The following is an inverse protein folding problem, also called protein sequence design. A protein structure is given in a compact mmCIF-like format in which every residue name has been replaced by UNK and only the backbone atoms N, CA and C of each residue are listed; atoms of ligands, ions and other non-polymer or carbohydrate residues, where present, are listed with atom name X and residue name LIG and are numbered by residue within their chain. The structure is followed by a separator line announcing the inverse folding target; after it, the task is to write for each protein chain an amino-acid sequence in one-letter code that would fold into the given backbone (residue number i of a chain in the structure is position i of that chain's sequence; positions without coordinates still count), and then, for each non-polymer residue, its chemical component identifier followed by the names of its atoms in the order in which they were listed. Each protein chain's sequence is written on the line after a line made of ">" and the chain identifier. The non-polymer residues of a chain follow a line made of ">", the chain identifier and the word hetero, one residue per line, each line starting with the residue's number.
data_IF_407142905784
#
_entry.id   IF_407142905784
#
_cell.length_a   1.000
_cell.length_b   1.000
_cell.length_c   1.000
_cell.angle_alpha   90.00
_cell.angle_beta   90.00
_cell.angle_gamma   90.00
#
_symmetry.space_group_name_H-M   'P 1'
#
loop_
_entity.id
_entity.type
_entity.pdbx_description
1 polymer ?
#
# COMPACT_ATOMS: atom_id res chain seq x y z
N UNK A 1 -81.13 25.94 -52.77
CA UNK A 1 -81.00 24.96 -51.20
C UNK A 1 -79.58 23.97 -51.08
N UNK A 2 -78.62 24.33 -50.67
CA UNK A 2 -77.49 23.30 -50.91
C UNK A 2 -77.24 22.97 -49.03
N UNK A 3 -77.54 21.61 -49.38
CA UNK A 3 -76.98 21.01 -47.90
C UNK A 3 -76.22 20.75 -47.51
N UNK A 4 -75.44 21.04 -46.31
CA UNK A 4 -73.97 20.95 -46.14
C UNK A 4 -74.28 19.70 -45.24
N UNK A 5 -73.02 18.18 -45.78
CA UNK A 5 -73.14 17.42 -44.90
C UNK A 5 -72.57 17.17 -43.50
N UNK A 6 -72.32 17.03 -42.54
CA UNK A 6 -72.05 16.82 -41.27
C UNK A 6 -71.03 15.75 -41.47
N UNK A 7 -69.27 16.53 -41.19
CA UNK A 7 -68.02 15.55 -40.79
C UNK A 7 -67.91 15.39 -39.62
N UNK A 8 -67.51 13.81 -39.52
CA UNK A 8 -66.85 13.25 -38.44
C UNK A 8 -66.35 14.06 -37.44
N UNK A 9 -66.35 13.52 -36.10
CA UNK A 9 -65.56 14.14 -35.22
C UNK A 9 -64.64 12.93 -35.19
N UNK A 10 -63.13 13.39 -34.59
CA UNK A 10 -62.18 12.53 -34.59
C UNK A 10 -62.03 11.74 -33.19
N UNK A 11 -61.99 11.14 -33.22
CA UNK A 11 -62.18 9.78 -32.41
C UNK A 11 -60.68 9.78 -31.39
N UNK A 12 -60.46 10.24 -30.90
CA UNK A 12 -59.30 10.49 -29.32
C UNK A 12 -59.08 8.71 -28.73
N UNK A 13 -58.39 8.63 -28.82
CA UNK A 13 -57.68 7.09 -28.64
C UNK A 13 -57.10 7.18 -27.72
N UNK A 14 -57.32 7.09 -26.31
CA UNK A 14 -56.56 7.99 -24.95
C UNK A 14 -55.96 6.92 -24.68
N UNK A 15 -55.50 5.88 -25.09
CA UNK A 15 -54.67 4.89 -24.35
C UNK A 15 -52.87 4.87 -24.91
N UNK A 16 -51.86 5.88 -23.99
CA UNK A 16 -50.49 5.69 -24.39
C UNK A 16 -49.51 6.59 -22.88
N UNK A 17 -50.39 7.71 -22.25
CA UNK A 17 -49.46 7.77 -21.28
C UNK A 17 -49.14 7.22 -20.10
N UNK A 18 -49.87 5.87 -19.24
CA UNK A 18 -49.59 5.67 -18.15
C UNK A 18 -48.08 4.72 -18.60
N UNK A 19 -48.54 3.63 -19.50
CA UNK A 19 -47.07 2.95 -19.86
C UNK A 19 -45.56 3.44 -20.33
N UNK A 20 -45.07 4.87 -20.67
CA UNK A 20 -44.59 5.15 -21.14
C UNK A 20 -43.95 5.83 -19.29
N UNK A 21 -44.24 5.92 -18.56
CA UNK A 21 -44.20 7.03 -17.23
C UNK A 21 -43.36 5.64 -16.62
N UNK A 22 -43.98 4.61 -16.01
CA UNK A 22 -43.74 3.46 -15.63
C UNK A 22 -42.11 2.83 -16.48
N UNK A 23 -41.71 2.97 -17.28
CA UNK A 23 -40.82 2.38 -17.79
C UNK A 23 -39.89 3.33 -17.94
N UNK A 24 -39.69 4.88 -18.11
CA UNK A 24 -39.13 5.83 -17.71
C UNK A 24 -38.47 5.77 -16.45
N UNK A 25 -39.38 5.93 -15.33
CA UNK A 25 -39.52 5.91 -13.91
C UNK A 25 -38.33 4.59 -13.64
N UNK A 26 -38.31 3.23 -14.02
CA UNK A 26 -37.73 2.11 -13.66
C UNK A 26 -36.13 2.43 -14.44
N UNK A 27 -36.19 3.04 -15.59
CA UNK A 27 -34.89 3.33 -16.31
C UNK A 27 -34.36 4.19 -15.64
N UNK A 28 -34.88 5.06 -15.19
CA UNK A 28 -33.84 6.81 -14.04
C UNK A 28 -33.77 5.92 -12.68
N UNK A 29 -34.58 5.03 -11.65
CA UNK A 29 -34.12 4.84 -10.55
C UNK A 29 -32.63 3.67 -10.97
N UNK A 30 -32.73 2.61 -12.42
CA UNK A 30 -31.79 1.81 -12.66
C UNK A 30 -30.51 2.36 -12.80
N UNK A 31 -30.29 3.60 -13.11
CA UNK A 31 -29.53 4.38 -13.58
C UNK A 31 -28.83 5.08 -12.10
N UNK A 32 -29.86 5.54 -11.63
CA UNK A 32 -29.08 6.46 -10.16
C UNK A 32 -28.62 5.71 -8.94
N UNK A 33 -28.90 4.26 -9.56
CA UNK A 33 -28.51 3.36 -8.72
C UNK A 33 -27.47 2.76 -8.79
N UNK A 34 -27.16 2.09 -10.18
CA UNK A 34 -25.79 1.87 -11.16
C UNK A 34 -24.74 2.60 -10.77
N UNK A 35 -24.91 3.65 -10.77
CA UNK A 35 -23.82 4.88 -11.15
C UNK A 35 -23.28 4.54 -10.27
N UNK A 36 -23.92 5.04 -8.86
CA UNK A 36 -23.08 5.31 -7.51
C UNK A 36 -22.11 3.75 -7.23
N UNK A 37 -22.64 2.57 -7.74
CA UNK A 37 -22.34 1.29 -7.25
C UNK A 37 -21.04 0.99 -8.01
N UNK A 38 -21.07 1.67 -9.88
CA UNK A 38 -20.02 1.60 -10.27
C UNK A 38 -19.19 2.40 -9.85
N UNK A 39 -19.03 3.23 -9.52
CA UNK A 39 -17.85 4.49 -9.21
C UNK A 39 -17.57 3.80 -7.85
N UNK A 40 -17.90 3.36 -6.86
CA UNK A 40 -17.97 2.75 -5.53
C UNK A 40 -17.29 1.37 -6.28
N UNK A 41 -17.28 0.63 -6.96
CA UNK A 41 -16.43 -0.49 -7.31
C UNK A 41 -15.48 -0.15 -8.16
N UNK A 42 -14.97 1.25 -9.14
CA UNK A 42 -13.92 1.62 -9.32
C UNK A 42 -13.16 1.71 -8.73
N UNK A 43 -13.32 2.87 -7.74
CA UNK A 43 -13.07 3.53 -6.68
C UNK A 43 -12.50 2.39 -5.43
N UNK A 44 -12.97 1.13 -5.59
CA UNK A 44 -12.56 0.20 -4.49
C UNK A 44 -11.22 -0.64 -5.10
N UNK A 45 -11.85 -0.86 -6.37
CA UNK A 45 -10.73 -1.68 -7.72
C UNK A 45 -9.00 -0.93 -7.34
N UNK A 46 -9.09 0.92 -7.46
CA UNK A 46 -8.42 1.42 -7.51
C UNK A 46 -7.37 1.70 -6.40
N UNK A 47 -8.03 1.41 -5.39
CA UNK A 47 -7.71 1.30 -3.89
C UNK A 47 -7.21 0.02 -3.75
N UNK A 48 -7.69 -1.00 -4.47
CA UNK A 48 -7.14 -2.28 -3.68
C UNK A 48 -5.77 -2.69 -4.53
N UNK A 49 -5.31 -1.60 -5.80
CA UNK A 49 -4.29 -1.87 -6.52
C UNK A 49 -2.75 -1.51 -6.07
N UNK A 50 -3.81 -0.34 -5.08
CA UNK A 50 -2.19 0.50 -4.01
C UNK A 50 -2.33 -0.42 -2.77
N UNK A 51 -2.81 -1.79 -2.81
CA UNK A 51 -2.49 -2.74 -1.58
C UNK A 51 -1.62 -4.00 -2.28
N UNK A 52 -1.10 -3.90 -3.35
CA UNK A 52 -0.23 -5.28 -4.22
C UNK A 52 1.30 -4.94 -3.09
N UNK A 53 2.10 -6.47 -3.10
CA UNK A 53 3.11 -6.58 -2.61
C UNK A 53 4.50 -5.92 -4.12
N UNK A 54 3.74 -5.92 -4.90
CA UNK A 54 4.80 -4.72 -5.84
C UNK A 54 4.88 -3.43 -6.12
N UNK A 55 3.24 -3.08 -5.15
CA UNK A 55 3.22 -1.77 -5.03
C UNK A 55 3.95 -1.18 -3.41
N UNK A 56 3.95 -1.96 -2.76
CA UNK A 56 4.45 -2.05 -1.29
C UNK A 56 5.55 -1.84 -1.18
N UNK A 57 6.74 -3.01 -1.85
CA UNK A 57 8.26 -2.77 -1.96
C UNK A 57 8.49 -1.91 -2.63
N UNK A 58 8.11 -1.28 -3.71
CA UNK A 58 7.99 -0.09 -4.66
C UNK A 58 8.33 1.61 -3.86
N UNK A 59 7.64 1.11 -3.40
CA UNK A 59 6.83 2.90 -2.32
C UNK A 59 7.80 2.53 -1.01
N UNK A 60 7.95 1.16 -0.40
CA UNK A 60 8.32 1.38 0.79
C UNK A 60 7.53 1.85 2.18
N UNK A 61 6.51 1.07 2.29
CA UNK A 61 5.48 0.73 2.74
C UNK A 61 5.22 -0.65 3.58
N UNK A 62 4.73 -0.58 4.41
CA UNK A 62 4.74 -2.58 5.05
C UNK A 62 3.32 -2.73 4.72
N UNK A 63 2.73 -3.89 4.25
CA UNK A 63 2.13 -4.23 3.76
C UNK A 63 1.13 -4.65 5.16
N UNK A 64 -0.34 -4.93 5.87
CA UNK A 64 -0.62 -5.42 6.88
C UNK A 64 -0.46 -6.81 7.34
N UNK A 65 -0.24 -7.87 6.27
CA UNK A 65 0.06 -9.27 6.43
C UNK A 65 1.92 -9.35 6.64
N UNK A 66 2.65 -8.39 6.77
CA UNK A 66 4.03 -8.56 6.77
C UNK A 66 5.01 -8.04 7.77
N UNK A 67 4.58 -8.62 8.90
CA UNK A 67 5.29 -8.77 9.58
C UNK A 67 5.24 -6.92 9.98
N UNK A 68 4.89 -6.12 10.00
CA UNK A 68 4.79 -4.65 10.69
C UNK A 68 6.10 -3.88 9.95
N UNK A 69 6.89 -3.91 8.78
CA UNK A 69 8.16 -3.46 8.14
C UNK A 69 7.88 -2.92 6.91
N UNK A 70 8.48 -2.11 6.26
CA UNK A 70 8.63 -1.80 4.96
C UNK A 70 9.96 -2.80 4.34
N UNK A 71 9.86 -3.19 3.06
CA UNK A 71 11.04 -3.33 2.38
C UNK A 71 12.18 -2.39 2.49
N UNK A 72 12.38 -0.99 2.16
CA UNK A 72 13.01 -0.07 2.21
C UNK A 72 12.99 0.99 3.09
N UNK A 73 13.67 1.91 4.18
CA UNK A 73 13.70 2.61 4.66
C UNK A 73 14.55 4.11 4.03
N UNK A 74 14.00 5.14 4.71
CA UNK A 74 15.20 6.26 3.86
C UNK A 74 15.83 6.70 5.62
N UNK A 75 16.85 7.19 5.10
CA UNK A 75 18.08 7.40 6.59
C UNK A 75 18.77 8.57 5.83
N UNK A 76 19.03 10.00 6.31
CA UNK A 76 19.84 10.67 5.85
C UNK A 76 19.82 10.83 4.24
N UNK A 77 18.74 11.31 3.57
CA UNK A 77 18.23 10.97 2.00
C UNK A 77 19.23 9.92 1.34
N UNK A 78 19.32 8.53 2.25
CA UNK A 78 19.77 7.60 1.33
C UNK A 78 18.75 6.38 1.82
N UNK A 79 18.66 5.17 0.69
CA UNK A 79 18.12 4.31 0.46
C UNK A 79 18.37 2.70 1.28
N UNK A 80 17.93 2.57 2.09
CA UNK A 80 18.48 1.22 2.75
C UNK A 80 17.28 0.20 2.65
N UNK A 81 17.80 -1.33 1.96
CA UNK A 81 16.78 -2.01 2.15
C UNK A 81 16.93 -3.66 2.71
N UNK A 82 15.97 -4.06 3.22
CA UNK A 82 15.93 -5.07 4.08
C UNK A 82 15.91 -6.46 3.12
N UNK A 83 16.15 -7.67 2.74
CA UNK A 83 15.86 -8.97 1.70
C UNK A 83 14.92 -10.02 2.52
N UNK A 84 14.96 -9.25 4.09
CA UNK A 84 13.91 -10.25 5.04
C UNK A 84 12.65 -9.52 4.82
N UNK A 85 12.80 -8.28 4.71
CA UNK A 85 11.24 -7.99 4.85
C UNK A 85 10.70 -7.40 3.36
N UNK A 86 10.84 -8.44 2.50
CA UNK A 86 10.10 -8.43 1.56
C UNK A 86 8.33 -8.95 1.09
N UNK A 87 7.59 -7.85 0.49
CA UNK A 87 6.45 -8.20 0.81
C UNK A 87 6.05 -9.41 0.02
N UNK A 88 6.67 -10.56 -0.43
CA UNK A 88 6.20 -11.92 -0.76
C UNK A 88 6.17 -11.30 -2.70
N UNK A 89 6.77 -10.55 -3.02
CA UNK A 89 6.48 -9.90 -4.16
C UNK A 89 7.51 -10.76 -5.58
N UNK A 90 7.31 -11.59 -6.06
CA UNK A 90 7.83 -12.57 -6.54
C UNK A 90 9.81 -11.97 -7.08
N UNK A 91 9.53 -10.91 -7.93
CA UNK A 91 11.15 -10.47 -8.32
C UNK A 91 11.99 -9.97 -6.82
N UNK A 92 11.64 -9.83 -5.76
CA UNK A 92 12.55 -9.77 -4.68
C UNK A 92 12.58 -10.68 -3.78
N UNK A 93 11.86 -11.83 -4.12
CA UNK A 93 11.50 -13.47 -3.38
C UNK A 93 12.75 -13.98 -4.32
N UNK A 94 12.72 -13.94 -5.49
CA UNK A 94 13.57 -14.35 -6.62
C UNK A 94 15.47 -13.75 -6.54
N UNK A 95 15.88 -13.42 -6.02
CA UNK A 95 17.33 -12.38 -5.71
C UNK A 95 17.62 -13.10 -4.71
N UNK A 96 16.62 -13.56 -3.41
CA UNK A 96 16.96 -14.15 -2.63
C UNK A 96 18.13 -14.59 -2.33
N UNK A 97 19.27 -14.88 -1.51
CA UNK A 97 20.15 -16.04 -2.16
C UNK A 97 19.81 -16.72 -1.41
N UNK A 98 20.56 -18.29 -0.64
CA UNK A 98 19.67 -19.61 0.02
C UNK A 98 19.80 -19.26 1.30
N UNK A 99 21.14 -18.69 1.51
CA UNK A 99 21.72 -18.37 2.73
C UNK A 99 20.51 -16.90 3.74
N UNK A 100 20.03 -16.22 2.75
CA UNK A 100 19.21 -15.36 3.26
C UNK A 100 17.55 -15.71 2.77
N UNK A 101 17.10 -16.52 2.58
CA UNK A 101 16.06 -17.49 2.83
C UNK A 101 16.14 -18.26 4.04
N UNK A 102 17.29 -18.70 4.50
CA UNK A 102 17.32 -19.48 5.60
C UNK A 102 16.94 -18.11 6.85
N UNK A 103 17.83 -17.41 7.11
CA UNK A 103 17.70 -16.16 7.73
C UNK A 103 16.67 -16.00 8.65
N UNK A 104 16.45 -15.86 10.08
CA UNK A 104 15.61 -15.43 11.03
C UNK A 104 15.01 -14.47 10.12
N UNK A 105 13.60 -13.91 10.99
CA UNK A 105 13.12 -12.42 10.40
C UNK A 105 14.00 -11.76 11.31
N UNK A 106 14.38 -11.97 12.60
CA UNK A 106 15.47 -10.47 12.60
C UNK A 106 16.12 -11.27 14.19
N UNK A 107 16.72 -10.18 14.39
CA UNK A 107 18.29 -10.69 15.89
C UNK A 107 17.94 -10.74 17.17
N UNK A 108 17.98 -11.35 17.77
CA UNK A 108 18.25 -10.04 19.12
C UNK A 108 19.69 -9.67 18.90
N UNK A 109 19.31 -8.21 20.08
CA UNK A 109 20.01 -7.14 20.21
C UNK A 109 21.78 -7.73 19.88
N UNK A 110 21.73 -8.62 20.77
CA UNK A 110 23.06 -9.65 21.14
C UNK A 110 23.54 -10.78 19.76
N UNK A 111 22.91 -10.60 18.85
CA UNK A 111 23.33 -11.07 18.04
C UNK A 111 23.64 -10.34 16.27
N UNK A 112 23.81 -8.99 16.91
CA UNK A 112 23.71 -7.86 15.96
C UNK A 112 25.73 -7.41 15.79
N UNK A 113 26.08 -8.51 16.64
CA UNK A 113 27.74 -8.46 16.58
C UNK A 113 28.54 -6.96 17.04
N UNK A 114 27.32 -6.23 18.26
CA UNK A 114 27.82 -5.30 18.68
C UNK A 114 28.54 -5.53 20.18
N UNK A 115 28.77 -6.99 20.30
CA UNK A 115 28.82 -6.94 22.05
C UNK A 115 30.14 -7.58 21.39
N UNK A 116 31.34 -6.58 22.58
CA UNK A 116 33.19 -7.61 23.18
C UNK A 116 33.70 -7.56 21.71
N UNK A 117 34.33 -6.44 21.76
CA UNK A 117 35.39 -6.63 20.88
C UNK A 117 36.15 -5.10 20.21
N UNK A 118 35.43 -4.73 19.90
CA UNK A 118 35.83 -3.71 18.91
C UNK A 118 34.64 -2.53 19.25
N UNK A 119 35.11 -2.05 20.19
CA UNK A 119 34.77 -0.35 20.95
C UNK A 119 33.35 -0.62 21.14
N UNK A 120 32.79 -0.30 22.21
CA UNK A 120 31.09 0.39 22.55
C UNK A 120 30.14 1.01 21.42
N UNK A 121 30.12 -0.18 20.67
CA UNK A 121 28.98 0.06 19.45
C UNK A 121 27.68 -0.05 19.93
N UNK A 122 26.97 1.04 21.01
CA UNK A 122 25.51 1.21 21.19
C UNK A 122 25.20 1.51 20.03
N UNK A 123 23.87 0.75 19.76
CA UNK A 123 22.75 1.13 19.40
C UNK A 123 22.41 2.87 19.56
N UNK A 124 22.67 4.10 19.06
CA UNK A 124 22.61 4.63 18.80
C UNK A 124 20.68 5.16 18.17
N UNK A 125 19.72 5.58 18.78
CA UNK A 125 18.40 5.70 18.56
C UNK A 125 18.73 7.13 17.13
N UNK A 126 18.41 7.19 15.94
CA UNK A 126 18.78 8.28 14.90
C UNK A 126 17.35 8.82 14.39
N UNK A 127 16.72 8.23 14.50
CA UNK A 127 14.99 8.26 13.66
C UNK A 127 13.70 7.23 14.13
N UNK A 128 12.59 7.15 13.51
CA UNK A 128 11.66 6.68 13.51
C UNK A 128 11.16 6.18 12.14
N UNK A 129 11.09 4.72 11.53
CA UNK A 129 10.18 4.09 10.30
C UNK A 129 8.95 4.40 10.60
N UNK A 130 7.60 4.74 9.73
CA UNK A 130 6.72 5.34 9.76
C UNK A 130 5.82 3.97 8.90
N UNK A 131 4.92 3.25 9.74
CA UNK A 131 4.09 2.41 8.49
C UNK A 131 2.83 2.90 8.74
N UNK A 132 2.22 2.03 7.49
CA UNK A 132 0.39 3.49 7.20
C UNK A 132 -0.16 3.03 8.02
N UNK A 133 -0.06 1.74 8.78
CA UNK A 133 -1.31 1.19 9.63
C UNK A 133 -1.00 0.43 10.99
N UNK A 134 0.85 1.05 11.48
CA UNK A 134 1.16 0.36 13.16
C UNK A 134 1.57 1.20 13.45
N UNK A 135 2.54 0.63 14.43
CA UNK A 135 3.28 1.59 15.47
C UNK A 135 4.67 1.99 14.25
N UNK A 136 5.20 3.13 14.76
CA UNK A 136 6.30 3.47 14.53
C UNK A 136 7.50 2.36 15.11
N UNK A 137 8.56 2.27 14.54
CA UNK A 137 9.39 1.71 14.54
C UNK A 137 10.79 2.25 14.94
N UNK A 138 11.60 2.40 15.98
CA UNK A 138 12.63 2.87 16.13
C UNK A 138 14.09 2.75 15.62
N UNK A 139 14.48 3.91 14.91
CA UNK A 139 15.44 3.53 13.70
C UNK A 139 16.92 3.97 14.46
N UNK A 140 17.71 2.90 14.42
CA UNK A 140 19.59 2.85 15.15
C UNK A 140 20.43 2.55 13.92
N UNK A 141 21.50 3.21 14.50
CA UNK A 141 22.90 3.39 13.82
C UNK A 141 23.91 2.57 14.48
N UNK A 142 24.90 2.00 14.01
CA UNK A 142 26.11 1.55 14.77
C UNK A 142 26.73 2.74 15.40
N UNK A 143 26.34 3.37 16.84
CA UNK A 143 27.63 3.95 17.47
C UNK A 143 27.19 5.56 16.77
N UNK A 144 28.14 6.63 17.41
CA UNK A 144 28.26 7.73 16.80
C UNK A 144 28.49 7.79 15.57
N UNK A 145 28.01 8.45 14.52
CA UNK A 145 28.49 8.57 13.04
C UNK A 145 29.02 9.33 12.76
N UNK A 146 30.37 9.76 12.49
CA UNK A 146 31.19 10.76 11.83
C UNK A 146 30.87 11.57 11.11
N UNK A 147 30.58 13.52 10.97
CA UNK A 147 30.25 14.08 10.19
C UNK A 147 30.84 13.70 8.76
N UNK A 148 30.43 13.54 7.70
CA UNK A 148 30.74 13.23 6.22
C UNK A 148 30.83 11.86 6.27
N UNK A 149 30.58 10.83 6.83
CA UNK A 149 30.87 9.52 6.56
C UNK A 149 28.99 8.89 6.14
N UNK A 150 29.50 7.86 5.25
CA UNK A 150 28.34 7.46 4.85
C UNK A 150 27.91 5.99 5.41
N UNK A 151 26.22 6.09 6.10
CA UNK A 151 26.17 4.78 7.02
C UNK A 151 25.69 3.78 6.24
N UNK A 152 26.51 2.52 6.26
CA UNK A 152 26.44 1.51 5.37
C UNK A 152 25.42 0.76 6.00
N UNK A 153 24.91 0.78 7.30
CA UNK A 153 23.78 -0.24 7.75
C UNK A 153 23.13 0.31 8.81
N UNK A 154 21.76 0.31 8.28
CA UNK A 154 20.81 0.97 9.66
C UNK A 154 20.25 -0.68 10.08
N UNK A 155 19.36 -0.22 11.48
CA UNK A 155 19.06 -1.32 12.08
C UNK A 155 17.50 -1.35 12.98
N UNK A 156 16.34 -1.35 12.52
CA UNK A 156 15.22 -1.05 13.03
C UNK A 156 14.62 -1.99 13.91
N UNK A 157 14.28 -2.15 14.89
CA UNK A 157 13.42 -2.71 16.33
C UNK A 157 12.28 -2.88 15.39
N UNK A 158 12.46 -4.29 15.51
CA UNK A 158 10.53 -4.76 14.95
C UNK A 158 9.83 -4.66 16.17
N UNK A 159 9.96 -5.43 17.38
CA UNK A 159 9.87 -5.63 18.11
C UNK A 159 11.11 -5.48 19.78
N UNK A 160 9.92 -5.48 20.91
CA UNK A 160 11.40 -6.01 22.01
C UNK A 160 12.21 -7.09 21.66
N UNK A 161 13.51 -6.57 21.57
CA UNK A 161 14.61 -7.64 21.44
C UNK A 161 14.82 -7.95 20.29
N UNK A 162 13.98 -7.45 18.92
CA UNK A 162 14.30 -7.91 17.64
C UNK A 162 14.33 -6.91 16.82
N UNK A 163 15.72 -7.11 16.09
CA UNK A 163 16.24 -6.28 15.51
C UNK A 163 16.14 -6.77 13.93
N UNK A 164 15.99 -5.85 12.87
CA UNK A 164 15.89 -6.11 11.31
C UNK A 164 17.23 -5.10 10.91
N UNK A 165 18.58 -5.46 10.03
CA UNK A 165 19.59 -5.00 9.12
C UNK A 165 18.96 -4.55 8.20
N UNK A 166 19.24 -3.16 7.71
CA UNK A 166 18.91 -2.67 5.88
C UNK A 166 20.44 -2.04 5.72
N UNK A 167 20.87 -2.58 4.51
CA UNK A 167 22.09 -2.00 3.98
C UNK A 167 21.55 -1.35 2.93
N UNK A 168 22.79 -0.24 2.97
CA UNK A 168 22.62 0.90 1.98
C UNK A 168 22.54 0.58 0.31
N UNK A 169 21.59 0.80 0.02
CA UNK A 169 21.55 0.83 -1.43
C UNK A 169 22.27 1.57 -2.46
N UNK A 170 22.95 1.10 -3.44
CA UNK A 170 24.03 2.00 -4.35
C UNK A 170 24.74 2.50 -4.19
N UNK A 171 25.62 1.97 -3.29
CA UNK A 171 27.58 2.41 -2.90
C UNK A 171 27.47 3.40 -2.29
N UNK A 172 28.80 3.39 -0.96
CA UNK A 172 28.72 4.97 -0.28
C UNK A 172 28.86 6.41 -1.14
#
# INVERSE_FOLDING_TARGET
>A
MSGQKPEPAPRYDGEDIEGQSTTRRRRILRRAVMLPIAVLAILGALCGAAFTSKVANHFGYALPEDKGLPHQVQYNGRDYRSPITCAGAQWCEDEKTPEQRAMPYCMPRAGLGMTEGAGDAQLMKVDDVFTLFGPSHPLFTAGAIPPGETVTRVVVAASNDCYLAYDLVGGP
#
